data_IF_264019182821
#
_entry.id   IF_264019182821
#
_cell.length_a   1.000
_cell.length_b   1.000
_cell.length_c   1.000
_cell.angle_alpha   90.00
_cell.angle_beta   90.00
_cell.angle_gamma   90.00
#
_symmetry.space_group_name_H-M   'P 1'
#
loop_
_entity.id
_entity.type
_entity.pdbx_description
1 polymer ?
#
# COMPACT_ATOMS: atom_id res chain seq x y z
N UNK A 1 -27.58 -22.70 5.73
CA UNK A 1 -26.13 -23.69 5.68
C UNK A 1 -24.78 -22.73 5.29
N UNK A 2 -24.36 -21.87 5.89
CA UNK A 2 -23.15 -21.04 5.73
C UNK A 2 -22.18 -22.65 5.38
N UNK A 3 -21.77 -22.40 4.11
CA UNK A 3 -20.62 -23.05 3.42
C UNK A 3 -19.40 -22.71 3.95
N UNK A 4 -18.11 -24.09 4.79
CA UNK A 4 -17.20 -23.92 5.30
C UNK A 4 -16.33 -22.68 4.27
N UNK A 5 -15.84 -21.66 4.40
CA UNK A 5 -14.59 -20.95 3.90
C UNK A 5 -13.57 -21.64 3.69
N UNK A 6 -13.36 -22.88 2.43
CA UNK A 6 -12.08 -22.87 2.19
C UNK A 6 -11.27 -21.83 1.40
N UNK A 7 -9.60 -22.38 1.23
CA UNK A 7 -9.01 -21.74 0.52
C UNK A 7 -9.62 -22.21 -1.05
N UNK A 8 -9.84 -23.04 -1.73
CA UNK A 8 -10.80 -23.38 -2.94
C UNK A 8 -11.58 -22.58 -3.42
N UNK A 9 -12.94 -22.18 -1.99
CA UNK A 9 -14.15 -21.52 -2.31
C UNK A 9 -13.53 -20.01 -2.57
N UNK A 10 -12.85 -19.53 -1.63
CA UNK A 10 -12.22 -18.20 -1.87
C UNK A 10 -11.41 -17.78 -3.36
N UNK A 11 -10.58 -18.88 -3.49
CA UNK A 11 -9.71 -18.49 -4.55
C UNK A 11 -11.01 -18.66 -5.75
N UNK A 12 -11.37 -19.62 -6.14
CA UNK A 12 -12.78 -19.34 -7.23
C UNK A 12 -13.74 -17.83 -7.01
N UNK A 13 -14.52 -17.92 -6.36
CA UNK A 13 -15.00 -16.71 -6.00
C UNK A 13 -13.93 -15.16 -6.60
N UNK A 14 -13.42 -15.61 -6.03
CA UNK A 14 -12.24 -14.21 -6.41
C UNK A 14 -11.60 -13.76 -7.93
N UNK A 15 -11.10 -15.29 -8.56
CA UNK A 15 -11.22 -15.49 -10.07
C UNK A 15 -12.29 -15.19 -10.99
N UNK A 16 -13.32 -15.65 -10.22
CA UNK A 16 -14.36 -15.14 -11.27
C UNK A 16 -15.13 -13.60 -11.10
N UNK A 17 -14.46 -13.24 -9.64
CA UNK A 17 -14.98 -11.15 -9.39
C UNK A 17 -13.89 -10.45 -10.11
N UNK A 18 -12.29 -11.22 -10.21
CA UNK A 18 -11.91 -10.42 -11.18
C UNK A 18 -11.72 -10.47 -13.02
N UNK A 19 -12.65 -11.72 -13.05
CA UNK A 19 -12.97 -11.80 -14.51
C UNK A 19 -14.42 -11.23 -14.73
N UNK A 20 -15.22 -10.84 -14.25
CA UNK A 20 -16.19 -9.70 -14.54
C UNK A 20 -15.91 -8.33 -14.66
N UNK A 21 -15.60 -7.89 -13.71
CA UNK A 21 -14.10 -7.19 -13.15
C UNK A 21 -13.42 -6.23 -14.65
N UNK A 22 -12.74 -7.20 -14.61
CA UNK A 22 -11.79 -7.17 -16.05
C UNK A 22 -13.30 -6.33 -17.40
N UNK A 23 -13.50 -7.97 -17.47
CA UNK A 23 -14.83 -7.43 -18.85
C UNK A 23 -15.79 -5.96 -18.59
N UNK A 24 -16.14 -5.62 -17.31
CA UNK A 24 -17.13 -4.39 -17.33
C UNK A 24 -16.11 -2.97 -17.14
N UNK A 25 -14.54 -3.29 -16.84
CA UNK A 25 -13.97 -2.28 -17.59
C UNK A 25 -13.67 -2.32 -19.14
N UNK A 26 -13.67 -3.68 -19.59
CA UNK A 26 -13.31 -3.29 -21.19
C UNK A 26 -14.56 -2.64 -21.96
N UNK A 27 -15.71 -3.16 -21.13
CA UNK A 27 -17.29 -2.66 -21.43
C UNK A 27 -17.58 -0.71 -21.18
N UNK A 28 -17.11 -0.54 -20.08
CA UNK A 28 -16.96 0.68 -19.46
C UNK A 28 -15.94 1.95 -20.45
N UNK A 29 -14.73 1.58 -21.31
CA UNK A 29 -13.74 2.28 -21.92
C UNK A 29 -14.21 2.17 -23.27
N UNK A 30 -14.48 1.33 -23.73
CA UNK A 30 -15.68 1.37 -24.94
C UNK A 30 -16.61 2.13 -24.97
N UNK A 31 -17.32 1.88 -24.44
CA UNK A 31 -18.91 2.86 -24.72
C UNK A 31 -18.73 4.20 -23.78
N UNK A 32 -17.58 4.69 -23.10
CA UNK A 32 -17.64 5.83 -22.64
C UNK A 32 -16.16 6.86 -23.12
N UNK A 33 -15.02 5.79 -23.12
CA UNK A 33 -14.06 7.13 -23.58
C UNK A 33 -13.57 6.12 -25.01
N UNK A 34 -13.90 5.62 -25.96
CA UNK A 34 -13.72 5.16 -27.38
C UNK A 34 -14.49 6.56 -27.89
N UNK A 35 -13.86 6.91 -29.08
CA UNK A 35 -14.12 8.13 -29.71
C UNK A 35 -13.10 8.65 -30.75
N UNK A 36 -13.66 9.60 -31.42
CA UNK A 36 -13.15 10.60 -32.15
C UNK A 36 -13.06 12.19 -31.87
N UNK A 37 -12.06 12.51 -31.10
CA UNK A 37 -11.37 13.54 -30.39
C UNK A 37 -10.61 14.27 -31.51
N UNK A 38 -11.05 16.06 -30.69
CA UNK A 38 -9.60 16.36 -31.66
C UNK A 38 -8.94 17.24 -30.67
N UNK A 39 -7.74 17.09 -31.13
CA UNK A 39 -6.33 17.34 -30.62
C UNK A 39 -6.07 18.80 -30.61
N UNK A 40 -5.67 18.99 -28.97
CA UNK A 40 -5.41 20.51 -29.00
C UNK A 40 -4.36 20.87 -28.83
N UNK A 41 -3.74 21.60 -29.60
CA UNK A 41 -2.05 22.05 -28.80
C UNK A 41 -2.25 22.60 -27.48
N UNK A 42 -1.05 22.11 -26.47
CA UNK A 42 -1.70 22.80 -25.18
C UNK A 42 0.00 23.17 -24.29
N UNK A 43 -0.05 24.36 -23.56
CA UNK A 43 0.88 24.32 -22.86
C UNK A 43 0.81 23.13 -21.92
N UNK A 44 2.11 22.59 -21.51
CA UNK A 44 2.04 21.57 -20.42
C UNK A 44 2.01 22.09 -19.34
N UNK A 45 1.11 21.78 -18.40
CA UNK A 45 0.96 22.10 -17.04
C UNK A 45 2.32 22.23 -16.00
N UNK A 46 2.60 23.30 -15.82
CA UNK A 46 4.24 23.32 -15.01
C UNK A 46 3.80 22.21 -13.30
N UNK A 47 4.60 21.81 -13.59
CA UNK A 47 4.75 20.53 -12.14
C UNK A 47 6.21 21.17 -11.59
N UNK A 48 5.72 21.70 -10.34
CA UNK A 48 7.13 21.93 -9.49
C UNK A 48 7.75 20.64 -9.64
N UNK A 49 9.19 20.84 -9.93
CA UNK A 49 10.09 20.40 -10.00
C UNK A 49 10.56 18.77 -10.85
N UNK A 50 9.57 19.23 -12.35
CA UNK A 50 9.99 18.69 -13.65
C UNK A 50 10.75 19.41 -14.06
N UNK A 51 11.78 19.45 -14.27
CA UNK A 51 12.94 19.54 -14.70
C UNK A 51 13.15 19.24 -16.36
N UNK A 52 12.51 18.54 -16.75
CA UNK A 52 12.32 18.18 -18.28
C UNK A 52 12.32 18.98 -19.32
N UNK A 53 12.49 19.59 -19.92
CA UNK A 53 11.91 20.33 -21.71
C UNK A 53 10.55 19.13 -21.59
N UNK A 54 9.46 19.50 -21.72
CA UNK A 54 8.56 19.15 -22.45
C UNK A 54 9.00 19.10 -24.04
N UNK A 55 8.36 18.15 -24.77
CA UNK A 55 8.39 18.40 -26.18
C UNK A 55 7.88 19.36 -26.92
N UNK A 56 8.39 19.79 -27.53
CA UNK A 56 7.79 21.34 -28.23
C UNK A 56 6.17 21.08 -28.96
N UNK A 57 5.84 19.94 -28.82
CA UNK A 57 4.90 18.91 -29.81
C UNK A 57 3.64 18.36 -28.03
N UNK A 58 3.05 19.67 -27.85
CA UNK A 58 2.16 18.89 -26.47
C UNK A 58 0.91 19.24 -26.76
N UNK A 59 0.18 17.94 -27.02
CA UNK A 59 -1.19 17.96 -27.22
C UNK A 59 -2.22 17.32 -25.74
N UNK A 60 -3.50 17.99 -26.20
CA UNK A 60 -4.57 17.36 -24.90
C UNK A 60 -5.92 16.85 -25.87
N UNK A 61 -6.19 15.48 -25.52
CA UNK A 61 -8.00 15.54 -26.40
C UNK A 61 -8.31 16.95 -25.49
N UNK A 62 -9.28 17.25 -26.44
CA UNK A 62 -10.58 17.60 -25.93
C UNK A 62 -11.99 16.87 -26.32
N UNK A 63 -12.73 17.42 -25.52
CA UNK A 63 -14.04 16.90 -25.50
C UNK A 63 -14.34 15.85 -24.22
N UNK A 64 -13.67 15.19 -23.63
CA UNK A 64 -13.65 14.13 -22.88
C UNK A 64 -14.49 14.63 -21.89
N UNK A 65 -15.40 14.58 -21.14
CA UNK A 65 -16.30 14.96 -19.33
C UNK A 65 -15.32 14.40 -18.94
N UNK A 66 -15.30 14.75 -17.22
CA UNK A 66 -14.48 14.76 -15.93
C UNK A 66 -15.08 13.18 -15.93
N UNK A 67 -16.39 12.56 -16.75
CA UNK A 67 -16.23 10.91 -15.78
C UNK A 67 -15.51 10.25 -17.07
N UNK A 68 -15.41 10.93 -18.29
CA UNK A 68 -14.17 9.79 -19.10
C UNK A 68 -13.33 10.08 -18.79
N UNK A 69 -12.30 11.31 -18.56
CA UNK A 69 -11.30 11.47 -17.85
C UNK A 69 -10.61 10.62 -16.93
N UNK A 70 -11.43 10.57 -15.59
CA UNK A 70 -11.55 10.14 -14.59
C UNK A 70 -11.51 8.32 -14.76
N UNK A 71 -12.23 7.55 -16.10
CA UNK A 71 -12.16 6.50 -16.28
C UNK A 71 -11.04 6.07 -17.22
N UNK A 72 -10.14 7.18 -18.20
CA UNK A 72 -9.31 7.22 -19.10
C UNK A 72 -7.82 7.61 -17.94
N UNK A 73 -7.89 8.22 -17.30
CA UNK A 73 -6.24 9.26 -16.97
C UNK A 73 -7.04 9.94 -15.64
N UNK A 74 -5.76 10.09 -14.74
CA UNK A 74 -6.03 10.75 -13.47
C UNK A 74 -5.50 12.03 -14.09
N UNK A 75 -6.99 13.18 -14.75
CA UNK A 75 -6.55 14.76 -14.56
C UNK A 75 -6.01 15.09 -16.12
N UNK A 76 -6.14 16.35 -16.33
CA UNK A 76 -7.07 17.22 -16.62
C UNK A 76 -7.50 17.93 -17.71
N UNK A 77 -8.32 18.97 -17.79
CA UNK A 77 -8.42 19.42 -19.40
C UNK A 77 -8.26 21.16 -19.27
N UNK A 78 -7.90 21.89 -20.61
CA UNK A 78 -7.81 23.27 -20.96
C UNK A 78 -8.02 23.23 -22.58
N UNK A 79 -8.40 24.83 -22.76
CA UNK A 79 -8.88 25.08 -23.99
C UNK A 79 -7.73 25.76 -25.11
N UNK A 80 -7.87 25.80 -26.37
CA UNK A 80 -7.08 26.62 -27.47
C UNK A 80 -6.90 26.14 -28.97
N UNK A 81 -7.16 27.04 -29.69
CA UNK A 81 -7.60 26.13 -30.81
C UNK A 81 -6.36 25.39 -32.26
N UNK A 82 -6.55 24.40 -32.51
CA UNK A 82 -6.06 23.99 -33.64
C UNK A 82 -6.56 22.30 -34.06
N UNK A 83 -7.56 22.09 -35.06
CA UNK A 83 -8.27 20.82 -35.48
C UNK A 83 -7.65 19.94 -35.66
N UNK A 84 -6.71 19.10 -35.18
CA UNK A 84 -6.45 17.39 -35.63
C UNK A 84 -7.54 16.45 -35.18
N UNK A 85 -8.21 15.52 -36.16
CA UNK A 85 -9.30 14.99 -35.53
C UNK A 85 -8.50 13.59 -35.14
N UNK A 86 -8.32 13.27 -34.18
CA UNK A 86 -7.76 11.62 -33.76
C UNK A 86 -8.74 10.30 -33.27
N UNK A 87 -8.98 9.24 -33.64
CA UNK A 87 -9.52 8.19 -33.20
C UNK A 87 -8.98 7.70 -32.23
N UNK A 88 -9.14 7.65 -30.88
CA UNK A 88 -8.91 7.11 -30.00
C UNK A 88 -9.16 5.68 -28.94
N UNK A 89 -8.92 4.75 -29.22
CA UNK A 89 -9.11 3.77 -28.17
C UNK A 89 -8.52 3.42 -27.26
N UNK A 90 -9.12 2.76 -25.88
CA UNK A 90 -8.51 2.67 -24.49
C UNK A 90 -8.32 1.51 -23.75
N UNK A 91 -7.79 1.05 -24.52
CA UNK A 91 -7.32 -0.86 -23.69
C UNK A 91 -7.12 -0.51 -22.43
N UNK A 92 -7.75 -1.72 -21.93
CA UNK A 92 -7.49 -2.22 -20.23
C UNK A 92 -6.35 -2.88 -20.17
N UNK A 93 -5.56 -2.80 -18.52
CA UNK A 93 -4.28 -3.05 -18.10
C UNK A 93 -4.49 -4.76 -17.93
N UNK A 94 -4.65 -4.92 -19.04
CA UNK A 94 -4.99 -6.84 -18.42
C UNK A 94 -3.90 -7.25 -17.42
N UNK A 95 -2.81 -6.84 -17.59
CA UNK A 95 -1.97 -7.55 -16.64
C UNK A 95 -1.93 -6.82 -14.92
N UNK A 96 -2.98 -6.23 -15.03
CA UNK A 96 -3.42 -5.47 -13.55
C UNK A 96 -4.42 -6.90 -12.71
N UNK A 97 -5.20 -7.63 -13.31
CA UNK A 97 -6.30 -8.75 -13.14
C UNK A 97 -5.43 -9.85 -12.92
N UNK A 98 -4.58 -9.74 -14.22
CA UNK A 98 -3.45 -11.19 -14.18
C UNK A 98 -3.13 -11.64 -12.87
N UNK A 99 -2.46 -9.80 -12.62
CA UNK A 99 -1.35 -9.92 -11.31
C UNK A 99 -2.17 -10.64 -9.82
N UNK A 100 -2.84 -9.71 -10.03
CA UNK A 100 -4.59 -9.63 -8.78
C UNK A 100 -4.57 -11.34 -8.56
N UNK A 101 -5.02 -11.90 -9.60
CA UNK A 101 -5.53 -13.03 -9.56
C UNK A 101 -4.19 -14.10 -9.12
N UNK A 102 -3.14 -14.03 -9.85
CA UNK A 102 -2.32 -14.41 -9.36
C UNK A 102 -1.47 -14.50 -7.99
N UNK A 103 -2.48 -13.62 -7.68
CA UNK A 103 -2.00 -13.01 -5.77
C UNK A 103 -2.98 -14.12 -5.24
N UNK A 104 -4.27 -13.81 -5.56
CA UNK A 104 -5.43 -15.04 -5.22
C UNK A 104 -5.20 -16.64 -4.79
N UNK A 105 -4.40 -16.69 -6.31
CA UNK A 105 -4.14 -18.06 -6.65
C UNK A 105 -2.95 -18.95 -5.38
N UNK A 106 -2.67 -17.65 -5.44
CA UNK A 106 -1.15 -18.04 -3.68
C UNK A 106 -1.81 -18.00 -2.45
N UNK A 107 -2.93 -17.70 -2.10
CA UNK A 107 -3.45 -17.61 -0.81
C UNK A 107 -3.64 -18.91 -0.02
N UNK A 108 -2.55 -19.17 1.11
CA UNK A 108 -2.79 -20.41 1.58
C UNK A 108 -3.55 -20.21 2.94
N UNK A 109 -4.26 -21.30 3.43
CA UNK A 109 -4.79 -21.25 4.84
C UNK A 109 -4.49 -20.56 6.14
N UNK A 110 -3.16 -20.66 6.03
CA UNK A 110 -2.39 -19.84 7.01
C UNK A 110 -3.11 -18.32 6.65
N UNK A 111 -2.91 -17.71 5.52
CA UNK A 111 -3.01 -16.32 4.74
C UNK A 111 -4.76 -15.94 5.11
N UNK A 112 -5.25 -17.17 4.55
CA UNK A 112 -7.19 -17.37 5.30
C UNK A 112 -7.39 -16.89 6.49
N UNK A 113 -6.49 -17.82 7.54
CA UNK A 113 -6.47 -17.13 8.88
C UNK A 113 -6.60 -16.29 9.29
N UNK A 114 -5.51 -15.02 8.88
CA UNK A 114 -5.46 -14.13 8.76
C UNK A 114 -6.31 -12.96 8.14
N UNK A 115 -7.15 -13.05 7.37
CA UNK A 115 -8.22 -12.54 6.81
C UNK A 115 -9.90 -12.63 7.30
N UNK A 116 -9.95 -14.01 7.64
CA UNK A 116 -11.34 -14.39 8.51
C UNK A 116 -10.64 -15.17 9.52
N UNK A 117 -10.12 -14.55 11.23
CA UNK A 117 -9.92 -15.50 11.92
C UNK A 117 -11.34 -16.24 12.74
N UNK A 118 -10.40 -17.43 13.05
CA UNK A 118 -11.38 -17.62 14.44
C UNK A 118 -11.47 -17.56 15.37
N UNK A 119 -12.30 -18.29 16.63
CA UNK A 119 -11.84 -18.07 18.16
C UNK A 119 -10.56 -18.11 18.81
N UNK A 120 -10.04 -19.21 18.03
CA UNK A 120 -8.50 -19.84 18.50
C UNK A 120 -7.67 -18.40 18.33
N UNK A 121 -7.84 -18.02 16.83
CA UNK A 121 -6.85 -16.85 16.30
C UNK A 121 -6.45 -15.48 17.70
N UNK A 122 -8.01 -15.85 18.43
CA UNK A 122 -7.93 -14.57 19.58
C UNK A 122 -7.43 -14.86 21.21
N UNK A 123 -6.91 -16.02 21.07
CA UNK A 123 -6.60 -16.38 22.34
C UNK A 123 -5.57 -16.22 23.16
N UNK A 124 -4.30 -15.35 22.18
CA UNK A 124 -3.14 -14.83 23.22
C UNK A 124 -3.62 -13.85 23.65
N UNK A 125 -3.61 -13.58 25.35
CA UNK A 125 -3.53 -12.25 26.01
C UNK A 125 -2.41 -11.42 25.28
N UNK A 126 -2.86 -10.11 25.58
CA UNK A 126 -2.09 -8.93 25.67
C UNK A 126 -1.04 -9.40 26.40
N UNK A 127 0.44 -8.71 25.88
CA UNK A 127 1.22 -8.56 26.48
C UNK A 127 1.55 -7.45 27.01
N UNK A 128 2.83 -7.43 28.18
CA UNK A 128 3.37 -6.12 28.63
C UNK A 128 4.44 -5.17 27.71
N UNK A 129 4.38 -4.14 27.33
CA UNK A 129 4.74 -3.46 26.56
C UNK A 129 5.90 -2.79 27.23
N UNK A 130 7.65 -3.73 26.66
CA UNK A 130 8.82 -3.19 27.62
C UNK A 130 9.36 -1.76 27.21
N UNK A 131 8.80 -0.91 26.68
CA UNK A 131 9.01 0.63 26.59
C UNK A 131 8.00 1.58 27.27
N UNK A 132 8.34 2.82 27.76
CA UNK A 132 7.93 3.82 27.90
C UNK A 132 7.01 4.60 26.27
N UNK A 133 6.18 4.21 25.95
CA UNK A 133 5.49 4.63 24.66
C UNK A 133 5.42 6.45 24.63
N UNK A 134 5.23 6.58 25.90
CA UNK A 134 4.47 8.39 26.01
C UNK A 134 6.11 9.19 26.24
N UNK A 135 6.86 8.34 25.78
CA UNK A 135 8.36 9.44 25.66
C UNK A 135 8.43 9.34 24.35
N UNK A 136 8.19 10.80 23.50
CA UNK A 136 8.69 11.67 22.70
C UNK A 136 9.36 10.31 21.90
N UNK A 137 8.90 10.13 19.90
CA UNK A 137 9.51 9.03 19.67
C UNK A 137 10.49 9.88 18.78
N UNK A 138 11.57 9.56 18.22
CA UNK A 138 12.70 9.65 17.06
C UNK A 138 11.52 10.73 16.26
N UNK A 139 12.11 11.72 15.49
CA UNK A 139 11.40 12.83 14.90
C UNK A 139 10.94 14.14 16.13
N UNK A 140 10.30 13.51 16.82
CA UNK A 140 9.79 14.69 18.04
C UNK A 140 8.23 14.18 17.20
N UNK A 141 7.66 13.22 16.70
CA UNK A 141 6.13 12.94 16.47
C UNK A 141 5.61 12.76 17.62
N UNK A 142 4.30 13.65 18.36
CA UNK A 142 3.44 13.27 18.92
C UNK A 142 2.39 12.63 18.92
N UNK A 143 1.54 11.78 19.37
CA UNK A 143 0.47 11.24 19.39
C UNK A 143 -0.44 12.07 20.43
N UNK A 144 -1.71 12.23 19.77
CA UNK A 144 -2.75 12.57 20.92
C UNK A 144 -3.28 11.75 21.80
N UNK A 145 -3.91 12.30 22.90
CA UNK A 145 -4.23 11.09 23.75
C UNK A 145 -4.82 10.08 23.59
N UNK A 146 -5.74 10.45 23.12
CA UNK A 146 -6.51 9.16 22.24
C UNK A 146 -6.08 8.27 21.64
N UNK A 147 -5.23 8.35 20.82
CA UNK A 147 -4.40 7.51 19.88
C UNK A 147 -3.47 6.61 20.88
N UNK A 148 -3.11 7.00 22.12
CA UNK A 148 -2.39 5.96 23.19
C UNK A 148 -2.87 4.31 23.28
N UNK A 149 -4.27 4.79 23.33
CA UNK A 149 -4.77 3.63 23.50
C UNK A 149 -4.52 2.40 22.15
N UNK A 150 -5.14 3.23 21.24
CA UNK A 150 -4.51 2.42 20.25
C UNK A 150 -3.49 1.71 20.16
N UNK A 151 -2.08 2.68 20.38
CA UNK A 151 -1.27 2.21 20.19
C UNK A 151 -0.31 1.09 21.20
N UNK A 152 -1.07 1.44 22.22
CA UNK A 152 -0.92 -0.29 23.30
C UNK A 152 -1.71 -1.10 23.31
N UNK A 153 -2.85 -1.04 22.19
CA UNK A 153 -3.65 -2.54 21.39
C UNK A 153 -2.63 -2.33 20.31
N UNK A 154 -1.89 -1.92 19.43
CA UNK A 154 -1.34 -2.50 18.35
C UNK A 154 0.20 -3.75 19.33
N UNK A 155 0.83 -2.60 19.97
CA UNK A 155 2.12 -3.38 20.71
C UNK A 155 1.86 -4.38 21.18
N UNK A 156 0.99 -4.61 22.70
CA UNK A 156 0.34 -5.68 22.84
C UNK A 156 -0.06 -6.73 22.69
N UNK A 157 -0.53 -6.64 21.37
CA UNK A 157 -1.16 -7.76 20.34
C UNK A 157 -0.24 -8.66 20.56
N UNK A 158 -0.58 -10.04 20.64
CA UNK A 158 0.03 -11.26 20.33
C UNK A 158 -0.82 -12.05 19.81
N UNK A 159 -1.47 -11.60 19.40
CA UNK A 159 -3.02 -12.42 18.61
C UNK A 159 -2.40 -13.07 16.97
N UNK A 160 -2.75 -14.09 16.47
CA UNK A 160 -2.85 -13.69 14.89
C UNK A 160 -3.89 -13.22 14.19
N UNK A 161 -4.65 -13.06 15.10
CA UNK A 161 -5.42 -11.81 14.24
C UNK A 161 -5.17 -10.71 13.84
N UNK A 162 -5.22 -9.90 13.05
CA UNK A 162 -5.28 -8.65 12.73
C UNK A 162 -5.44 -7.59 13.90
N UNK A 163 -4.85 -6.28 13.81
CA UNK A 163 -5.49 -5.57 14.75
C UNK A 163 -5.84 -4.34 13.98
N UNK A 164 -7.44 -4.22 14.03
CA UNK A 164 -8.28 -3.15 13.27
C UNK A 164 -8.04 -2.01 13.94
N UNK A 165 -7.55 -0.50 13.33
CA UNK A 165 -7.70 0.81 13.89
C UNK A 165 -8.41 1.09 12.88
N UNK A 166 -9.96 1.27 13.03
CA UNK A 166 -11.29 2.38 12.45
C UNK A 166 -10.89 3.83 12.67
N UNK A 167 -11.24 4.88 11.85
CA UNK A 167 -11.12 6.05 12.08
C UNK A 167 -11.72 6.67 10.94
N UNK A 168 -11.83 8.27 11.07
CA UNK A 168 -12.34 8.91 10.15
C UNK A 168 -11.01 9.44 9.30
N UNK A 169 -11.43 10.13 8.13
CA UNK A 169 -10.69 11.34 7.54
C UNK A 169 -9.68 11.93 8.12
N UNK A 170 -8.60 12.62 8.83
CA UNK A 170 -7.60 13.22 9.51
C UNK A 170 -7.55 12.87 10.79
N UNK A 171 -8.17 11.55 11.43
CA UNK A 171 -8.07 11.08 12.97
C UNK A 171 -6.58 10.66 13.37
N UNK A 172 -5.44 11.00 11.96
CA UNK A 172 -4.08 10.50 12.26
C UNK A 172 -4.02 8.90 12.28
N UNK A 173 -4.32 8.06 11.43
CA UNK A 173 -4.09 7.03 10.96
C UNK A 173 -2.64 6.87 10.93
N UNK A 174 -2.31 7.58 9.51
CA UNK A 174 -1.32 7.15 9.08
C UNK A 174 -0.11 7.78 10.32
N UNK A 175 -0.11 8.84 11.24
CA UNK A 175 0.79 8.71 12.40
C UNK A 175 0.98 7.97 13.19
N UNK A 176 -0.09 7.69 13.28
CA UNK A 176 -0.57 6.63 14.55
C UNK A 176 0.42 5.00 14.31
N UNK A 177 0.31 4.69 13.18
CA UNK A 177 1.20 3.64 11.96
C UNK A 177 2.55 3.86 12.16
N UNK A 178 3.75 5.17 11.70
CA UNK A 178 4.35 5.65 11.49
C UNK A 178 4.97 5.51 13.50
N UNK A 179 4.12 6.23 14.01
CA UNK A 179 4.81 6.21 15.62
C UNK A 179 4.79 4.45 16.33
N UNK A 180 4.05 3.75 15.97
CA UNK A 180 3.95 2.35 16.34
C UNK A 180 5.39 1.50 15.59
N UNK A 181 5.53 1.89 14.32
CA UNK A 181 6.77 1.61 13.51
C UNK A 181 8.11 2.12 14.45
N UNK A 182 8.10 2.92 15.37
CA UNK A 182 9.10 3.94 15.91
C UNK A 182 9.25 2.43 17.06
N UNK A 183 8.22 2.45 17.93
CA UNK A 183 8.02 2.07 19.03
C UNK A 183 8.29 0.43 18.70
N UNK A 184 7.97 -0.12 17.88
CA UNK A 184 8.65 -1.82 17.56
C UNK A 184 10.08 -1.67 17.76
N UNK A 185 10.79 -0.82 16.67
CA UNK A 185 12.05 -1.26 17.03
C UNK A 185 12.89 -0.52 17.68
N UNK A 186 12.24 0.69 18.62
CA UNK A 186 12.59 0.82 19.89
C UNK A 186 13.00 -0.37 20.99
N UNK A 187 11.20 -0.92 21.23
CA UNK A 187 11.27 -1.94 22.10
C UNK A 187 12.44 -3.15 21.73
N UNK A 188 12.33 -3.15 20.22
CA UNK A 188 13.43 -3.97 19.48
C UNK A 188 14.71 -3.91 20.38
N UNK A 189 15.08 -2.86 20.22
CA UNK A 189 16.61 -2.14 20.53
C UNK A 189 16.77 -2.59 22.06
N UNK A 190 15.72 -1.93 23.04
CA UNK A 190 16.13 -1.60 24.16
C UNK A 190 15.55 -3.36 25.04
N UNK A 191 15.16 -3.84 24.29
CA UNK A 191 14.88 -5.62 24.73
C UNK A 191 15.88 -6.52 24.32
N UNK A 192 17.26 -5.66 23.46
CA UNK A 192 18.65 -6.47 22.87
C UNK A 192 18.57 -7.18 21.95
N UNK A 193 17.71 -7.10 21.01
CA UNK A 193 17.83 -7.81 19.33
C UNK A 193 17.39 -9.29 19.70
N UNK A 194 16.49 -9.75 20.49
CA UNK A 194 16.39 -11.52 20.30
C UNK A 194 15.98 -11.70 19.15
N UNK A 195 15.34 -11.43 17.78
CA UNK A 195 14.74 -11.61 16.94
C UNK A 195 14.92 -10.50 16.05
N UNK A 196 15.21 -10.64 14.52
CA UNK A 196 15.06 -9.39 13.43
C UNK A 196 13.31 -8.50 14.10
N UNK A 197 13.61 -7.50 14.01
CA UNK A 197 12.40 -6.42 13.39
C UNK A 197 12.46 -6.29 12.30
N UNK A 198 11.64 -6.56 11.50
CA UNK A 198 11.39 -6.10 10.24
C UNK A 198 9.87 -6.10 9.64
N UNK A 199 9.69 -4.75 9.22
CA UNK A 199 8.03 -4.73 8.91
C UNK A 199 8.01 -3.99 7.65
N UNK A 200 6.69 -4.14 7.27
CA UNK A 200 6.62 -3.69 5.90
C UNK A 200 5.22 -2.90 6.09
N UNK A 201 5.06 -1.91 5.75
CA UNK A 201 3.98 -0.80 5.18
C UNK A 201 3.37 -0.63 4.09
N UNK A 202 2.39 -1.21 4.07
CA UNK A 202 1.95 -0.96 2.44
C UNK A 202 0.74 -0.26 2.50
N UNK A 203 0.14 0.61 1.62
CA UNK A 203 -0.36 2.37 1.13
C UNK A 203 -1.49 1.81 -0.11
N UNK A 204 -2.70 2.40 -0.03
CA UNK A 204 -3.48 2.01 -1.73
C UNK A 204 -2.44 2.48 -2.58
N UNK A 205 -2.24 3.92 -2.51
CA UNK A 205 -1.65 5.08 -3.17
C UNK A 205 0.14 5.17 -2.97
N UNK A 206 0.50 5.26 -4.31
CA UNK A 206 2.36 6.02 -4.09
C UNK A 206 1.97 7.43 -3.32
N UNK A 207 1.44 8.49 -3.26
CA UNK A 207 1.54 9.20 -2.42
C UNK A 207 1.64 9.32 -1.05
N UNK A 208 0.30 8.32 -0.69
CA UNK A 208 0.49 7.79 0.90
C UNK A 208 1.76 6.55 1.69
N UNK A 209 2.24 6.47 0.49
CA UNK A 209 3.42 5.58 0.97
C UNK A 209 4.69 6.50 0.90
N UNK A 210 4.73 8.07 0.59
CA UNK A 210 5.62 8.89 -0.32
C UNK A 210 5.44 9.75 1.61
N UNK A 211 4.21 10.27 1.91
CA UNK A 211 4.39 10.67 2.94
C UNK A 211 4.55 9.94 4.24
N UNK A 212 4.92 8.37 4.72
CA UNK A 212 5.64 7.91 5.72
C UNK A 212 7.02 8.49 5.27
N UNK A 213 7.58 8.00 4.56
CA UNK A 213 8.99 8.66 4.37
C UNK A 213 9.49 10.17 4.25
N UNK A 214 8.14 10.88 3.99
CA UNK A 214 8.87 12.59 3.55
C UNK A 214 8.55 13.50 4.97
N UNK A 215 7.00 12.91 5.92
CA UNK A 215 6.85 13.42 6.78
C UNK A 215 6.81 12.74 8.05
N UNK A 216 7.14 11.26 8.21
CA UNK A 216 7.66 10.80 9.21
C UNK A 216 9.29 9.96 9.15
N UNK A 217 9.76 9.13 8.37
CA UNK A 217 10.67 8.55 8.38
C UNK A 217 12.07 9.11 7.98
N UNK A 218 11.67 10.04 7.20
CA UNK A 218 12.98 10.97 7.04
C UNK A 218 13.56 12.05 8.42
N UNK A 219 12.69 12.27 9.10
CA UNK A 219 12.45 13.34 10.43
C UNK A 219 13.26 11.74 11.17
N UNK A 220 13.22 11.15 11.34
CA UNK A 220 13.71 10.22 12.28
C UNK A 220 15.36 9.86 11.90
N UNK A 221 15.40 9.38 10.72
CA UNK A 221 16.44 9.38 9.74
C UNK A 221 17.51 10.38 10.54
N UNK A 222 16.84 11.48 9.93
CA UNK A 222 18.01 13.03 10.61
C UNK A 222 18.36 12.63 11.73
N UNK A 223 17.70 12.30 12.80
CA UNK A 223 18.15 11.64 13.98
C UNK A 223 19.03 10.70 14.25
N UNK A 224 19.32 10.27 13.38
CA UNK A 224 20.41 9.09 13.73
C UNK A 224 19.55 7.59 14.39
N UNK A 225 18.32 7.85 13.63
CA UNK A 225 17.47 6.49 13.73
C UNK A 225 18.38 5.16 13.39
N UNK A 226 18.54 4.14 14.29
CA UNK A 226 19.51 3.03 13.57
C UNK A 226 18.74 1.75 12.85
N UNK A 227 17.84 2.44 11.74
CA UNK A 227 17.20 1.28 10.86
C UNK A 227 16.83 1.48 9.77
N UNK A 228 17.45 0.45 9.25
CA UNK A 228 17.39 0.39 7.09
C UNK A 228 15.84 0.74 6.67
N UNK A 229 16.17 1.70 6.26
CA UNK A 229 14.26 1.88 5.74
C UNK A 229 14.70 2.15 3.65
N UNK A 230 14.45 1.26 3.47
CA UNK A 230 14.00 1.15 2.10
C UNK A 230 11.85 2.03 1.16
N UNK A 231 12.23 2.64 0.39
CA UNK A 231 11.12 2.70 -0.25
C UNK A 231 10.99 1.92 -1.80
N UNK A 232 9.84 0.85 -1.91
CA UNK A 232 9.68 0.69 -2.96
C UNK A 232 8.51 1.07 -4.07
N UNK A 233 8.92 1.34 -5.23
CA UNK A 233 7.84 1.77 -5.97
C UNK A 233 7.45 0.46 -7.35
N UNK A 234 6.04 1.16 -8.04
CA UNK A 234 5.90 0.29 -9.21
C UNK A 234 6.01 0.81 -9.92
N UNK A 235 5.85 2.31 -10.30
CA UNK A 235 6.40 2.89 -11.45
C UNK A 235 8.10 3.72 -11.86
N UNK A 236 7.95 4.71 -12.68
CA UNK A 236 8.40 5.25 -13.14
C UNK A 236 8.88 6.59 -11.94
N UNK A 237 8.03 6.19 -11.06
CA UNK A 237 7.95 7.70 -9.99
C UNK A 237 9.28 7.44 -8.97
N UNK A 238 10.17 8.67 -9.64
CA UNK A 238 11.11 9.00 -8.83
C UNK A 238 11.08 9.44 -7.51
N UNK A 239 11.48 9.15 -6.34
CA UNK A 239 11.37 9.72 -5.27
C UNK A 239 13.19 9.77 -5.14
N UNK A 240 12.79 11.44 -3.96
CA UNK A 240 14.03 11.94 -4.39
C UNK A 240 14.43 11.49 -2.67
N UNK A 241 14.61 10.13 -2.75
CA UNK A 241 14.95 9.41 -1.12
C UNK A 241 15.99 8.43 -1.45
N UNK A 242 17.22 8.50 -0.94
CA UNK A 242 18.23 7.55 -1.46
C UNK A 242 18.10 6.04 -1.10
N UNK A 243 17.06 5.70 -0.31
CA UNK A 243 16.63 4.39 -0.07
C UNK A 243 15.78 3.76 -1.32
N UNK A 244 15.25 4.57 -2.34
CA UNK A 244 14.49 4.05 -2.98
C UNK A 244 15.08 2.75 -4.12
N UNK A 245 13.94 1.82 -4.61
CA UNK A 245 14.20 0.65 -4.91
C UNK A 245 12.80 0.07 -6.12
N UNK A 246 12.80 0.16 -7.02
CA UNK A 246 11.73 -0.35 -7.99
C UNK A 246 11.47 -1.85 -7.51
N UNK A 247 9.82 -1.82 -7.27
CA UNK A 247 9.30 -2.93 -7.14
C UNK A 247 9.96 -4.62 -8.13
N UNK A 248 10.09 -3.95 -9.48
CA UNK A 248 10.35 -5.22 -10.37
C UNK A 248 12.18 -5.69 -10.04
N UNK A 249 13.09 -4.78 -9.20
CA UNK A 249 14.33 -5.11 -9.40
C UNK A 249 14.44 -5.39 -7.41
N UNK A 250 13.77 -5.42 -6.81
CA UNK A 250 13.75 -5.93 -5.41
C UNK A 250 14.06 -7.09 -4.98
N UNK A 251 15.08 -7.33 -4.59
CA UNK A 251 15.49 -9.03 -3.70
C UNK A 251 15.84 -8.47 -2.40
N UNK A 252 15.17 -9.58 -1.14
CA UNK A 252 15.71 -9.27 -0.21
C UNK A 252 17.04 -9.85 0.75
N UNK A 253 17.91 -10.61 -0.54
CA UNK A 253 19.13 -10.91 -0.06
C UNK A 253 19.94 -9.91 0.68
N UNK A 254 19.91 -8.75 0.12
CA UNK A 254 20.78 -7.95 1.03
C UNK A 254 20.12 -7.18 2.32
N UNK A 255 19.38 -7.85 2.63
CA UNK A 255 18.17 -6.97 4.02
C UNK A 255 18.06 -8.70 4.93
N UNK A 256 19.03 -9.69 4.55
CA UNK A 256 18.32 -10.86 5.61
C UNK A 256 19.30 -11.24 6.44
N UNK A 257 20.46 -10.58 6.68
CA UNK A 257 21.20 -9.68 7.68
C UNK A 257 21.03 -8.99 8.81
N UNK A 258 20.12 -7.96 8.08
CA UNK A 258 19.50 -6.38 8.70
C UNK A 258 18.78 -6.71 9.99
N UNK A 259 18.89 -6.64 11.20
CA UNK A 259 17.83 -6.67 12.48
C UNK A 259 16.91 -5.41 12.60
N UNK A 260 17.22 -4.78 12.31
CA UNK A 260 15.91 -3.50 11.67
C UNK A 260 15.94 -2.77 10.58
N UNK A 261 15.15 -3.32 9.93
CA UNK A 261 14.87 -3.16 8.49
C UNK A 261 13.04 -2.68 8.04
N UNK A 262 12.55 -1.47 7.83
CA UNK A 262 11.58 -1.42 7.18
C UNK A 262 11.67 -0.89 5.91
N UNK A 263 10.44 -1.92 4.99
CA UNK A 263 10.36 -1.37 3.79
C UNK A 263 8.96 -0.77 4.13
N UNK A 264 8.52 0.32 2.62
CA UNK A 264 7.62 0.98 1.96
C UNK A 264 7.27 1.11 1.42
N UNK A 265 5.86 0.52 1.02
CA UNK A 265 5.40 0.00 -0.82
C UNK A 265 3.94 0.42 -0.69
N UNK A 266 3.31 0.49 -2.10
CA UNK A 266 2.15 0.15 -2.31
C UNK A 266 1.59 -1.20 -2.79
N UNK A 267 0.18 -1.52 -1.96
CA UNK A 267 -0.09 -3.21 -2.58
C UNK A 267 0.24 -3.42 -4.10
N UNK A 268 -0.03 -2.56 -5.01
CA UNK A 268 1.39 -2.68 -6.10
C UNK A 268 2.22 -3.26 -6.52
N UNK A 269 3.34 -2.75 -5.35
CA UNK A 269 4.35 -2.83 -5.36
C UNK A 269 4.67 -4.32 -4.71
N UNK A 270 3.87 -4.32 -3.01
CA UNK A 270 3.57 -5.41 -2.26
C UNK A 270 3.36 -6.89 -3.22
N UNK A 271 2.65 -6.74 -4.23
CA UNK A 271 2.09 -7.76 -4.70
C UNK A 271 3.04 -8.44 -6.06
N UNK A 272 4.36 -7.22 -6.40
CA UNK A 272 5.24 -7.33 -6.94
C UNK A 272 6.42 -8.29 -6.15
N UNK A 273 6.67 -7.71 -5.34
CA UNK A 273 7.95 -8.32 -4.12
C UNK A 273 7.71 -9.67 -3.45
N UNK A 274 5.71 -10.24 -3.33
CA UNK A 274 5.70 -11.14 -2.81
C UNK A 274 6.10 -12.51 -3.42
N UNK A 275 6.73 -12.50 -4.75
CA UNK A 275 6.99 -13.02 -5.62
C UNK A 275 8.63 -13.67 -5.55
N UNK A 276 9.03 -12.80 -5.03
CA UNK A 276 10.54 -13.46 -4.46
C UNK A 276 10.65 -12.95 -2.90
N UNK A 277 9.68 -12.74 -2.02
CA UNK A 277 10.40 -12.60 -0.60
C UNK A 277 9.28 -13.85 0.19
N UNK A 278 10.07 -14.36 1.00
CA UNK A 278 9.21 -15.52 1.28
C UNK A 278 8.38 -15.27 2.72
N UNK A 279 7.35 -15.94 3.46
CA UNK A 279 6.65 -15.37 3.99
C UNK A 279 6.65 -15.30 5.50
N UNK A 280 8.05 -15.39 5.83
CA UNK A 280 8.75 -15.28 7.14
C UNK A 280 10.28 -14.24 7.08
N UNK A 281 9.73 -12.97 6.11
CA UNK A 281 11.05 -12.06 6.26
C UNK A 281 10.40 -11.36 6.74
N UNK A 282 9.13 -10.75 7.03
CA UNK A 282 8.61 -9.79 7.65
C UNK A 282 7.84 -10.41 9.26
N UNK A 283 8.58 -9.48 10.38
CA UNK A 283 7.88 -9.92 11.37
C UNK A 283 6.53 -8.80 11.57
N UNK A 284 6.45 -8.05 11.03
CA UNK A 284 5.39 -7.01 11.18
C UNK A 284 4.71 -6.76 9.88
N UNK A 285 3.39 -6.35 9.70
CA UNK A 285 2.96 -6.06 8.37
C UNK A 285 1.75 -4.53 9.05
N UNK A 286 2.06 -3.55 8.52
CA UNK A 286 1.18 -2.28 8.94
C UNK A 286 0.16 -2.01 7.53
N UNK A 287 -1.32 -2.23 7.47
CA UNK A 287 -1.58 -1.42 6.17
C UNK A 287 -2.22 -0.01 6.44
N UNK A 288 -2.24 1.01 5.79
CA UNK A 288 -2.45 1.82 5.38
C UNK A 288 -3.59 1.84 4.51
N UNK A 289 -4.81 2.98 4.62
CA UNK A 289 -6.10 2.55 3.57
C UNK A 289 -6.53 0.83 3.12
N UNK A 290 -5.99 0.00 3.95
CA UNK A 290 -6.52 -1.33 3.81
C UNK A 290 -8.43 -1.14 3.37
N UNK A 291 -9.27 -0.32 3.66
CA UNK A 291 -10.66 -0.16 3.44
C UNK A 291 -10.83 -0.03 1.86
N UNK A 292 -9.84 1.46 1.68
CA UNK A 292 -10.28 1.99 0.31
C UNK A 292 -9.91 1.15 -1.01
N UNK A 293 -9.67 0.56 -1.05
CA UNK A 293 -9.21 -1.01 -2.08
C UNK A 293 -9.96 -2.21 -2.03
N UNK A 294 -9.37 -2.98 -3.07
CA UNK A 294 -10.12 -4.27 -3.10
C UNK A 294 -9.41 -5.05 -2.65
N UNK A 295 -10.35 -6.01 -2.08
CA UNK A 295 -9.77 -7.45 -1.47
C UNK A 295 -8.88 -7.91 -1.70
N UNK A 296 -8.54 -8.52 -3.20
CA UNK A 296 -7.31 -9.05 -3.74
C UNK A 296 -6.09 -7.68 -3.71
N UNK A 297 -6.41 -6.25 -3.61
CA UNK A 297 -5.12 -5.55 -3.83
C UNK A 297 -4.59 -5.60 -2.50
N UNK A 298 -5.43 -5.21 -1.29
CA UNK A 298 -5.24 -5.27 0.44
C UNK A 298 -4.98 -6.57 0.74
N UNK A 299 -4.47 -7.29 0.07
CA UNK A 299 -3.90 -9.26 0.41
C UNK A 299 -2.63 -9.04 -0.43
N UNK A 300 -2.46 -8.28 -0.68
CA UNK A 300 -0.67 -8.36 -1.00
C UNK A 300 -0.04 -8.77 -0.58
N UNK A 301 -0.15 -8.01 0.56
CA UNK A 301 0.98 -7.96 1.72
C UNK A 301 0.89 -9.29 2.62
N UNK A 302 -0.14 -9.59 2.53
CA UNK A 302 -0.40 -11.25 3.10
C UNK A 302 0.02 -12.18 2.78
N UNK A 303 0.48 -12.15 1.28
CA UNK A 303 1.44 -13.21 0.87
C UNK A 303 2.98 -13.50 1.23
N UNK A 304 3.19 -12.29 2.15
CA UNK A 304 4.64 -12.09 2.68
C UNK A 304 4.61 -12.29 3.95
N UNK A 305 3.03 -13.04 4.94
CA UNK A 305 2.85 -13.41 6.03
C UNK A 305 3.18 -14.87 6.65
N UNK A 306 3.39 -15.32 7.55
CA UNK A 306 3.16 -16.59 8.18
C UNK A 306 2.39 -16.49 9.78
N UNK A 307 2.31 -17.33 10.17
CA UNK A 307 1.72 -17.68 11.34
C UNK A 307 2.27 -16.70 12.82
N UNK A 308 3.24 -16.31 12.16
CA UNK A 308 3.87 -15.45 13.63
C UNK A 308 4.19 -13.96 13.13
N UNK A 309 3.51 -13.37 11.84
CA UNK A 309 3.55 -12.34 11.69
C UNK A 309 2.34 -11.27 12.26
N UNK A 310 3.00 -10.40 12.76
CA UNK A 310 1.95 -8.97 13.63
C UNK A 310 1.51 -8.28 12.35
N UNK A 311 0.31 -8.29 12.26
CA UNK A 311 -0.50 -7.25 11.48
C UNK A 311 -1.32 -6.24 12.23
N UNK A 312 -1.40 -5.38 11.25
CA UNK A 312 -2.11 -3.98 12.08
C UNK A 312 -2.95 -3.81 10.33
N UNK A 313 -3.84 -3.23 10.64
CA UNK A 313 -4.98 -2.64 9.22
C UNK A 313 -5.92 -1.45 9.76
N UNK A 314 -5.49 -0.21 9.30
CA UNK A 314 -5.85 0.95 9.61
C UNK A 314 -6.65 1.59 8.05
N UNK A 315 -7.94 2.10 8.36
CA UNK A 315 -8.43 2.29 7.10
C UNK A 315 -10.01 3.07 7.56
N UNK A 316 -11.13 3.29 7.18
CA UNK A 316 -12.43 3.78 7.16
C UNK A 316 -13.48 3.23 5.81
N UNK A 317 -14.16 2.50 6.55
CA UNK A 317 -15.34 1.69 5.86
C UNK A 317 -16.27 2.54 5.36
N UNK A 318 -16.11 3.41 5.58
CA UNK A 318 -17.35 4.46 5.06
C UNK A 318 -16.69 5.65 3.80
N UNK A 319 -15.56 5.82 3.77
CA UNK A 319 -14.58 6.31 2.62
C UNK A 319 -14.26 5.62 1.46
#
# INVERSE_FOLDING_TARGET
MKLPITTGHYKAKFTALLYYEEQEHIELLKKKCDGSFALQKCEPPFLRHDEKSYPPHFYCLQGMSSAQIMYATQASSIHGQSLLKVNAKFDVNHNYFVGLNEGVKRISMNVLHRLIPTSEDFKSPPRDIAIDIRRHPYGGIDLDPEQYLALEAILSNQCSAPVLIPGAFGCGKTRLLAVATECFFREHRETGYHSPCRILICCHHQRSADVFIDDYFSKMLSKSWPVKVVRVTSSRHCVGYPGYVQAAHFDNSPYKNENSFLLVTTFGGALTISRRVEPDFFTHILIDEGAQSREPEALSPFLMANENTRIVIAGDHQQ
#
